data_IF_737225439419
#
_entry.id   IF_737225439419
#
_cell.length_a   1.000
_cell.length_b   1.000
_cell.length_c   1.000
_cell.angle_alpha   90.00
_cell.angle_beta   90.00
_cell.angle_gamma   90.00
#
_symmetry.space_group_name_H-M   'P 1'
#
loop_
_entity.id
_entity.type
_entity.pdbx_description
1 polymer ?
#
# COMPACT_ATOMS: atom_id res chain seq x y z
N UNK A 1 1.83 1.60 -8.86
CA UNK A 1 0.39 1.18 -9.31
C UNK A 1 -0.35 0.39 -8.43
N UNK A 2 -0.03 -1.19 -8.22
CA UNK A 2 -1.21 -1.31 -7.60
C UNK A 2 -1.25 -0.75 -6.65
N UNK A 3 -0.90 -0.77 -5.66
CA UNK A 3 -1.00 0.10 -4.12
C UNK A 3 -1.98 1.43 -4.39
N UNK A 4 -2.14 1.99 -5.64
CA UNK A 4 -2.76 2.91 -5.82
C UNK A 4 -4.46 2.60 -6.16
N UNK A 5 -4.61 1.44 -6.87
CA UNK A 5 -5.53 0.82 -7.28
C UNK A 5 -6.20 -0.34 -6.30
N UNK A 6 -5.77 -0.52 -5.08
CA UNK A 6 -6.22 -1.14 -4.13
C UNK A 6 -7.26 -0.64 -3.14
N UNK A 7 -7.36 1.07 -3.04
CA UNK A 7 -8.54 1.23 -2.31
C UNK A 7 -10.04 0.87 -2.41
N UNK A 8 -10.85 0.59 -1.59
CA UNK A 8 -11.84 -0.17 -1.97
C UNK A 8 -12.04 -1.28 -2.90
N UNK A 9 -10.89 -1.88 -3.20
CA UNK A 9 -10.90 -2.93 -4.88
C UNK A 9 -10.50 -4.30 -3.85
N UNK A 10 -10.79 -4.83 -4.66
CA UNK A 10 -10.30 -6.30 -4.44
C UNK A 10 -8.65 -6.59 -4.70
N UNK A 11 -8.02 -7.09 -4.16
CA UNK A 11 -6.62 -6.91 -4.68
C UNK A 11 -6.41 -7.63 -5.98
N UNK A 12 -7.21 -8.83 -5.91
CA UNK A 12 -6.96 -9.57 -7.48
C UNK A 12 -7.36 -8.93 -8.90
N UNK A 13 -8.49 -8.00 -8.08
CA UNK A 13 -9.16 -7.33 -9.71
C UNK A 13 -7.93 -6.02 -9.65
N UNK A 14 -7.50 -5.51 -8.56
CA UNK A 14 -6.05 -4.54 -9.05
C UNK A 14 -5.14 -5.42 -9.94
N UNK A 15 -4.72 -6.47 -9.65
CA UNK A 15 -3.26 -6.96 -9.82
C UNK A 15 -3.98 -7.06 -11.41
N UNK A 16 -5.05 -8.11 -11.55
CA UNK A 16 -5.83 -7.85 -12.84
C UNK A 16 -5.34 -6.56 -13.82
N UNK A 17 -6.04 -5.71 -13.26
CA UNK A 17 -6.16 -4.09 -13.67
C UNK A 17 -4.75 -3.51 -14.46
N UNK A 18 -3.65 -4.00 -13.70
CA UNK A 18 -2.43 -3.58 -13.65
C UNK A 18 -1.73 -4.24 -14.67
N UNK A 19 -2.15 -5.48 -14.89
CA UNK A 19 -1.64 -6.44 -16.42
C UNK A 19 -2.39 -6.33 -17.17
N UNK A 20 -3.59 -5.95 -17.52
CA UNK A 20 -4.23 -5.26 -18.36
C UNK A 20 -3.34 -3.62 -18.84
N UNK A 21 -3.31 -3.09 -18.14
CA UNK A 21 -3.13 -1.68 -18.59
C UNK A 21 -1.55 -1.83 -19.32
N UNK A 22 -0.42 -2.94 -18.56
CA UNK A 22 0.57 -2.91 -18.96
C UNK A 22 0.72 -3.74 -20.34
N UNK A 23 0.31 -4.65 -20.89
CA UNK A 23 -0.20 -5.81 -21.69
C UNK A 23 -0.30 -4.15 -22.89
N UNK A 24 -1.61 -3.60 -22.54
CA UNK A 24 -1.64 -2.04 -23.71
C UNK A 24 -0.69 -1.07 -23.76
N UNK A 25 0.07 -1.20 -22.90
CA UNK A 25 1.43 -0.07 -22.73
C UNK A 25 0.76 0.94 -21.95
N UNK A 26 -0.70 1.04 -21.51
CA UNK A 26 -1.07 2.23 -20.97
C UNK A 26 -0.75 2.39 -19.49
N UNK A 27 0.18 1.44 -18.93
CA UNK A 27 0.92 1.77 -17.88
C UNK A 27 1.55 2.64 -17.95
N UNK A 28 2.24 2.92 -18.98
CA UNK A 28 3.81 3.78 -18.96
C UNK A 28 3.23 4.72 -20.39
N UNK A 29 2.31 4.93 -21.14
CA UNK A 29 2.58 5.78 -21.91
C UNK A 29 1.03 6.41 -22.08
N UNK A 30 -0.56 5.61 -21.35
CA UNK A 30 -1.83 6.12 -21.35
C UNK A 30 -2.11 7.17 -20.99
N UNK A 31 -3.25 8.23 -21.59
CA UNK A 31 -3.45 9.15 -20.41
C UNK A 31 -4.92 8.83 -19.65
N UNK A 32 -5.16 9.85 -18.92
CA UNK A 32 -6.52 9.03 -17.82
C UNK A 32 -7.63 8.61 -18.27
N UNK A 33 -8.15 9.02 -19.32
CA UNK A 33 -9.69 9.00 -19.96
C UNK A 33 -9.18 7.56 -20.25
N UNK A 34 -8.23 6.88 -21.12
CA UNK A 34 -7.55 5.58 -21.75
C UNK A 34 -7.49 4.66 -20.65
N UNK A 35 -6.99 4.99 -19.68
CA UNK A 35 -6.59 3.80 -18.35
C UNK A 35 -7.93 3.86 -17.96
N UNK A 36 -9.05 4.45 -17.71
CA UNK A 36 -10.30 4.85 -16.86
C UNK A 36 -11.14 3.95 -17.92
N UNK A 37 -11.03 3.34 -19.27
CA UNK A 37 -11.80 2.19 -19.77
C UNK A 37 -11.28 1.20 -19.39
N UNK A 38 -10.52 0.48 -19.04
CA UNK A 38 -9.71 -0.80 -18.25
C UNK A 38 -10.08 -0.77 -17.10
N UNK A 39 -10.33 0.23 -16.28
CA UNK A 39 -10.42 0.07 -15.16
C UNK A 39 -11.81 -0.31 -14.30
N UNK A 40 -12.71 -0.64 -14.98
CA UNK A 40 -13.93 -1.20 -14.95
C UNK A 40 -13.98 -2.06 -13.90
N UNK A 41 -13.23 -2.86 -13.37
CA UNK A 41 -12.80 -4.02 -12.33
C UNK A 41 -12.61 -3.46 -11.34
N UNK A 42 -12.20 -2.29 -10.83
CA UNK A 42 -11.70 -1.11 -9.39
C UNK A 42 -12.75 -0.37 -9.17
N UNK A 43 -12.79 -0.04 -8.18
CA UNK A 43 -13.65 1.49 -7.76
C UNK A 43 -13.09 2.52 -8.79
N UNK A 44 -13.97 3.64 -8.68
CA UNK A 44 -13.54 5.23 -8.65
C UNK A 44 -12.21 5.08 -9.83
N UNK A 45 -12.29 4.41 -10.57
CA UNK A 45 -11.97 4.12 -11.64
C UNK A 45 -11.06 5.48 -12.03
N UNK A 46 -12.47 6.58 -12.57
CA UNK A 46 -11.39 7.58 -13.04
C UNK A 46 -10.47 8.13 -11.98
N UNK A 47 -10.96 8.57 -11.03
CA UNK A 47 -9.80 8.80 -10.07
C UNK A 47 -8.39 8.67 -10.27
N UNK A 48 -9.09 6.70 -9.72
CA UNK A 48 -7.58 6.11 -10.12
C UNK A 48 -7.06 6.23 -11.11
N UNK A 49 -7.49 6.74 -12.08
CA UNK A 49 -6.74 6.73 -13.43
C UNK A 49 -5.89 8.10 -13.62
N UNK A 50 -6.40 8.77 -13.11
CA UNK A 50 -5.60 10.12 -12.84
C UNK A 50 -4.29 9.99 -11.65
N UNK A 51 -4.76 9.54 -11.10
CA UNK A 51 -3.52 9.24 -9.88
C UNK A 51 -2.33 8.01 -10.18
N UNK A 52 -2.89 7.19 -11.44
CA UNK A 52 -1.67 6.87 -12.36
C UNK A 52 -1.06 7.47 -12.69
N UNK A 53 -1.52 8.33 -13.86
CA UNK A 53 -0.85 9.37 -14.46
C UNK A 53 0.24 10.10 -13.86
N UNK A 54 -0.24 10.58 -12.56
CA UNK A 54 0.19 11.32 -11.83
C UNK A 54 1.52 10.91 -11.02
N UNK A 55 1.30 10.03 -11.04
CA UNK A 55 1.82 8.77 -9.77
C UNK A 55 3.32 8.82 -10.93
N UNK A 56 2.78 8.23 -12.24
CA UNK A 56 4.13 7.86 -13.49
C UNK A 56 4.53 9.36 -13.55
N UNK A 57 4.08 10.44 -13.78
CA UNK A 57 4.97 11.81 -13.72
C UNK A 57 5.93 12.04 -12.66
N UNK A 58 5.32 11.53 -11.59
CA UNK A 58 6.04 12.14 -9.65
C UNK A 58 7.43 10.93 -10.10
N UNK A 59 7.11 9.50 -10.79
CA UNK A 59 8.50 8.93 -10.82
C UNK A 59 9.07 8.92 -12.23
N UNK A 60 8.77 9.95 -12.66
CA UNK A 60 9.64 10.07 -14.01
C UNK A 60 10.56 11.52 -13.80
N UNK A 61 11.68 11.11 -14.03
CA UNK A 61 12.89 12.42 -14.19
C UNK A 61 13.74 12.17 -15.83
N UNK A 62 13.71 13.71 -16.24
CA UNK A 62 14.42 13.31 -17.66
C UNK A 62 14.10 12.31 -18.64
N UNK A 63 12.43 12.05 -18.55
CA UNK A 63 11.94 11.55 -19.53
C UNK A 63 12.15 9.95 -19.46
N UNK A 64 12.85 9.54 -18.22
CA UNK A 64 12.85 8.00 -17.71
C UNK A 64 12.08 7.85 -16.46
N UNK A 65 11.52 6.78 -16.34
CA UNK A 65 11.09 6.22 -15.19
C UNK A 65 12.11 5.53 -14.27
N UNK A 66 12.20 6.29 -13.30
CA UNK A 66 12.99 5.76 -12.19
C UNK A 66 12.35 5.57 -10.63
N UNK A 67 11.30 5.06 -10.42
CA UNK A 67 10.74 5.07 -8.87
C UNK A 67 11.74 4.63 -8.08
N UNK A 68 12.47 3.45 -8.21
CA UNK A 68 13.80 3.23 -7.27
C UNK A 68 14.50 4.20 -6.87
N UNK A 69 15.34 4.83 -7.90
CA UNK A 69 15.62 6.12 -7.61
C UNK A 69 15.40 6.97 -6.64
N UNK A 70 14.26 7.60 -7.19
CA UNK A 70 13.35 8.94 -6.64
C UNK A 70 12.97 8.29 -4.70
N UNK A 71 12.79 7.27 -4.84
CA UNK A 71 12.31 6.87 -3.46
C UNK A 71 13.20 6.12 -2.39
N UNK A 72 14.87 5.78 -3.04
CA UNK A 72 15.64 5.84 -2.07
C UNK A 72 16.24 7.00 -1.78
N UNK A 73 16.41 8.27 -2.76
CA UNK A 73 16.50 9.46 -2.24
C UNK A 73 15.70 10.35 -1.34
N UNK A 74 14.55 9.64 -0.34
CA UNK A 74 13.89 10.55 0.29
C UNK A 74 14.26 9.98 1.52
N UNK A 75 15.50 9.44 2.38
CA UNK A 75 15.35 8.84 3.20
C UNK A 75 15.16 7.35 4.11
N UNK A 76 15.35 7.57 5.09
CA UNK A 76 14.80 6.00 5.61
C UNK A 76 13.21 5.42 5.54
N UNK A 77 13.22 4.24 6.05
CA UNK A 77 11.62 3.83 5.58
C UNK A 77 10.77 4.82 5.90
N UNK A 78 10.80 5.67 7.09
CA UNK A 78 9.94 6.47 7.58
C UNK A 78 9.44 8.09 6.91
N UNK A 79 10.52 7.97 7.11
CA UNK A 79 10.40 9.48 5.83
C UNK A 79 10.17 9.22 4.15
N UNK A 80 10.63 8.54 3.50
CA UNK A 80 10.40 7.76 2.37
C UNK A 80 8.81 7.58 2.45
N UNK A 81 8.51 6.63 3.77
CA UNK A 81 6.59 6.56 3.81
C UNK A 81 6.07 8.14 4.10
N UNK A 82 6.37 8.94 4.80
CA UNK A 82 5.68 10.21 5.03
C UNK A 82 5.96 11.08 3.14
N UNK A 83 6.77 10.63 2.82
CA UNK A 83 6.71 11.49 1.38
C UNK A 83 5.94 10.74 0.01
N UNK A 84 5.69 9.38 0.34
CA UNK A 84 4.64 8.84 -0.30
C UNK A 84 3.60 9.38 0.13
N UNK A 85 2.91 9.32 1.33
CA UNK A 85 1.67 9.88 1.82
C UNK A 85 1.09 11.25 1.81
N UNK A 86 2.16 12.36 1.47
CA UNK A 86 2.15 13.49 1.00
C UNK A 86 1.80 13.55 -0.12
N UNK A 87 2.93 12.88 -1.35
CA UNK A 87 2.90 13.26 -2.38
C UNK A 87 2.89 12.33 -3.54
N UNK A 88 1.70 11.10 -3.19
CA UNK A 88 1.30 10.51 -4.13
C UNK A 88 -0.16 10.55 -3.52
N UNK A 89 -1.07 10.94 -4.39
CA UNK A 89 -2.76 10.37 -4.37
C UNK A 89 -3.44 9.07 -4.76
N UNK A 90 -4.07 8.66 -3.92
CA UNK A 90 -5.02 7.94 -3.53
C UNK A 90 -4.13 6.90 -2.79
N UNK A 91 -2.77 7.23 -2.01
CA UNK A 91 -2.57 7.02 -1.09
C UNK A 91 -2.37 7.16 0.22
N UNK A 92 -3.11 6.38 1.10
CA UNK A 92 -2.92 6.94 2.74
C UNK A 92 -1.78 6.24 3.37
N UNK A 93 -1.89 5.95 4.50
CA UNK A 93 -0.86 5.37 5.36
C UNK A 93 -0.70 3.85 5.09
N UNK A 94 -1.97 3.25 5.42
CA UNK A 94 -1.91 2.03 5.04
C UNK A 94 -1.10 1.76 3.56
N UNK A 95 -1.31 2.31 2.37
CA UNK A 95 -1.07 1.86 0.95
C UNK A 95 0.17 2.31 0.83
N UNK A 96 0.64 3.35 1.20
CA UNK A 96 2.15 3.77 1.63
C UNK A 96 2.79 2.78 2.15
N UNK A 97 2.60 2.25 3.42
CA UNK A 97 3.19 0.87 4.31
C UNK A 97 2.97 -0.11 2.94
N UNK A 98 1.82 -0.35 2.73
CA UNK A 98 1.61 -2.14 1.43
C UNK A 98 2.90 -1.41 0.48
N UNK A 99 3.19 -0.36 -0.15
CA UNK A 99 3.91 -0.20 -1.13
C UNK A 99 5.68 -0.66 -0.90
N UNK A 100 6.16 -0.03 0.42
CA UNK A 100 7.10 -0.20 1.09
C UNK A 100 7.89 -1.73 1.13
N UNK A 101 6.40 -2.41 2.22
CA UNK A 101 6.49 -3.73 2.31
C UNK A 101 7.15 -4.39 1.01
N UNK A 102 6.28 -4.16 -0.20
CA UNK A 102 6.36 -4.95 -1.29
C UNK A 102 8.03 -4.75 -1.97
N UNK A 103 8.10 -3.67 -1.38
CA UNK A 103 9.58 -3.24 -2.31
C UNK A 103 10.63 -3.26 -0.99
N UNK A 104 10.51 -4.29 -0.04
CA UNK A 104 11.43 -5.53 1.14
C UNK A 104 11.83 -4.49 1.99
N UNK A 105 11.07 -3.00 2.16
CA UNK A 105 11.12 -2.33 3.68
C UNK A 105 9.94 -2.20 4.93
N UNK A 106 9.54 -4.08 5.06
CA UNK A 106 8.09 -3.64 5.78
C UNK A 106 8.83 -4.24 7.19
N UNK A 107 10.16 -3.97 7.38
CA UNK A 107 10.32 -5.13 8.91
C UNK A 107 9.59 -3.61 10.12
N UNK A 108 9.90 -2.88 9.97
CA UNK A 108 9.40 -1.74 11.53
C UNK A 108 7.88 -0.87 10.82
N UNK A 109 7.50 -1.31 9.61
CA UNK A 109 6.23 -0.62 9.54
C UNK A 109 4.90 -1.57 9.12
N UNK A 110 3.86 -1.19 10.06
CA UNK A 110 2.48 -2.19 9.94
C UNK A 110 1.45 -1.63 8.46
N UNK A 111 0.99 -2.45 8.09
CA UNK A 111 -0.36 -2.43 7.08
C UNK A 111 -1.57 -2.37 7.73
N UNK A 112 -2.49 -1.74 8.32
CA UNK A 112 -3.03 -1.74 9.28
C UNK A 112 -4.66 -1.54 8.54
N UNK A 113 -5.38 -2.90 8.11
CA UNK A 113 -5.91 -2.76 7.10
C UNK A 113 -6.80 -3.71 8.53
N UNK A 114 -7.90 -4.37 8.26
CA UNK A 114 -9.15 -4.58 8.75
C UNK A 114 -9.22 -6.07 9.11
N UNK A 115 -8.37 -6.91 8.69
CA UNK A 115 -7.77 -7.98 8.91
C UNK A 115 -6.88 -7.95 9.86
N UNK A 116 -5.76 -7.32 9.73
CA UNK A 116 -4.33 -7.05 10.71
C UNK A 116 -5.45 -6.50 11.75
N UNK A 117 -5.90 -5.11 11.65
CA UNK A 117 -6.55 -4.73 13.13
C UNK A 117 -7.63 -5.90 14.22
N UNK A 118 -8.37 -7.12 13.29
CA UNK A 118 -8.90 -7.68 14.25
C UNK A 118 -8.56 -8.48 14.65
N UNK A 119 -7.26 -9.20 14.31
CA UNK A 119 -6.02 -10.10 14.48
C UNK A 119 -4.72 -9.24 16.12
N UNK A 120 -4.65 -8.25 15.60
CA UNK A 120 -3.81 -7.47 16.61
C UNK A 120 -4.73 -7.09 17.94
N UNK A 121 -5.97 -6.93 18.00
CA UNK A 121 -7.03 -7.15 18.72
C UNK A 121 -7.44 -8.31 19.69
N UNK A 122 -7.63 -9.59 18.91
CA UNK A 122 -7.49 -10.97 19.42
C UNK A 122 -6.06 -11.15 19.85
N UNK A 123 -5.42 -10.64 19.74
CA UNK A 123 -3.62 -11.52 20.38
C UNK A 123 -3.44 -10.18 21.53
N UNK A 124 -4.54 -9.25 21.95
CA UNK A 124 -4.49 -8.30 23.10
C UNK A 124 -3.30 -7.42 23.11
N UNK A 125 -2.75 -7.00 21.38
CA UNK A 125 -1.76 -5.91 21.10
C UNK A 125 -2.43 -4.60 21.47
N UNK A 126 -3.38 -4.34 20.68
CA UNK A 126 -4.39 -3.34 21.56
C UNK A 126 -5.40 -3.83 21.86
N UNK A 127 -6.02 -3.27 22.82
CA UNK A 127 -7.60 -3.36 23.65
C UNK A 127 -8.77 -3.36 22.40
N UNK A 128 -8.89 -2.25 21.71
CA UNK A 128 -10.09 -2.18 20.93
C UNK A 128 -9.80 -2.17 19.44
N UNK A 129 -10.74 -1.99 18.68
CA UNK A 129 -10.20 -1.43 16.92
C UNK A 129 -10.60 -0.25 17.21
N UNK A 130 -9.97 0.72 16.37
CA UNK A 130 -10.62 1.71 16.45
C UNK A 130 -11.79 2.09 15.38
N UNK A 131 -12.56 3.10 15.57
CA UNK A 131 -13.33 3.43 14.17
C UNK A 131 -13.41 4.06 13.66
N UNK A 132 -12.05 4.96 13.72
CA UNK A 132 -11.33 5.47 12.52
C UNK A 132 -9.91 5.37 13.16
N UNK A 133 -9.37 5.29 11.74
CA UNK A 133 -7.70 5.65 11.76
C UNK A 133 -7.17 6.80 11.87
N UNK A 134 -7.11 7.69 12.18
CA UNK A 134 -6.02 8.76 12.50
C UNK A 134 -4.47 8.39 12.45
N UNK A 135 -3.69 9.56 11.88
CA UNK A 135 -2.41 9.59 11.44
C UNK A 135 -1.87 9.07 13.03
N UNK A 136 -1.86 9.95 13.93
CA UNK A 136 -1.62 9.65 15.39
C UNK A 136 -1.96 8.25 16.29
N UNK A 137 -3.50 7.68 15.84
CA UNK A 137 -3.45 6.29 16.51
C UNK A 137 -3.22 5.36 15.66
N UNK A 138 -2.85 5.45 14.12
CA UNK A 138 -1.83 4.87 13.38
C UNK A 138 -0.48 4.41 14.08
N UNK A 139 -0.44 5.82 13.99
CA UNK A 139 1.55 5.33 14.57
C UNK A 139 1.58 4.43 16.01
N UNK A 140 0.28 5.00 17.51
CA UNK A 140 0.06 4.41 18.68
C UNK A 140 0.37 2.44 18.29
N UNK A 141 -0.47 2.56 17.64
CA UNK A 141 -1.05 1.13 16.79
C UNK A 141 0.07 0.26 16.49
N UNK A 142 0.90 0.81 15.77
CA UNK A 142 1.94 0.80 14.79
C UNK A 142 3.27 0.47 15.79
N UNK A 143 3.86 1.49 16.95
CA UNK A 143 4.32 1.12 18.22
C UNK A 143 3.84 -0.32 18.47
N UNK A 144 2.94 -0.33 19.25
CA UNK A 144 2.48 -1.43 19.83
C UNK A 144 2.82 -2.89 18.99
N UNK A 145 2.43 -2.44 17.78
CA UNK A 145 3.13 -4.24 17.00
C UNK A 145 3.84 -4.18 16.72
N UNK A 146 5.11 -3.11 16.85
CA UNK A 146 6.57 -3.36 16.71
C UNK A 146 7.22 -4.28 18.28
N UNK A 147 6.60 -3.22 19.51
CA UNK A 147 6.85 -4.41 20.26
C UNK A 147 6.67 -5.90 20.43
N UNK A 148 5.10 -6.17 20.03
CA UNK A 148 4.69 -7.39 19.71
C UNK A 148 5.58 -7.89 18.92
N UNK A 149 5.99 -7.64 17.70
CA UNK A 149 6.90 -8.18 16.64
C UNK A 149 8.31 -8.56 17.55
N UNK A 150 8.71 -7.74 18.28
CA UNK A 150 9.92 -7.98 19.26
C UNK A 150 10.23 -9.42 20.04
N UNK A 151 8.33 -9.17 21.11
CA UNK A 151 8.65 -10.53 22.25
C UNK A 151 8.46 -11.85 20.93
N UNK A 152 7.36 -11.52 19.82
CA UNK A 152 6.88 -13.19 19.36
C UNK A 152 8.49 -13.95 18.12
N UNK A 153 9.14 -12.43 18.34
CA UNK A 153 10.46 -12.69 17.04
C UNK A 153 10.07 -13.46 15.38
N UNK A 154 9.08 -12.46 15.06
CA UNK A 154 8.94 -12.48 13.75
C UNK A 154 8.44 -11.06 13.64
N UNK A 155 9.27 -10.68 12.22
CA UNK A 155 9.34 -9.11 11.69
C UNK A 155 7.90 -9.27 11.19
N UNK A 156 8.05 -7.71 11.33
CA UNK A 156 6.68 -6.71 11.15
C UNK A 156 5.87 -7.22 9.91
N UNK A 157 6.84 -7.59 8.56
CA UNK A 157 6.33 -8.11 7.17
C UNK A 157 5.93 -9.04 6.95
N UNK A 158 6.23 -10.03 8.07
CA UNK A 158 5.84 -11.55 8.32
C UNK A 158 4.89 -11.79 9.29
N UNK A 159 4.32 -10.75 9.85
CA UNK A 159 3.60 -10.74 10.80
C UNK A 159 2.41 -10.39 10.26
N UNK A 160 2.40 -9.46 9.14
CA UNK A 160 1.08 -9.20 8.06
C UNK A 160 1.06 -10.11 7.26
N UNK A 161 1.80 -10.90 6.90
CA UNK A 161 1.18 -12.29 6.10
C UNK A 161 0.69 -13.09 6.81
N UNK A 162 1.25 -13.55 7.46
CA UNK A 162 0.86 -14.56 8.73
C UNK A 162 -0.64 -14.36 9.17
N UNK A 163 -0.70 -12.91 9.31
CA UNK A 163 -2.46 -12.61 10.07
C UNK A 163 -3.49 -12.58 9.17
N UNK A 164 -2.49 -12.28 7.76
CA UNK A 164 -3.25 -12.20 6.56
C UNK A 164 -4.30 -13.10 5.96
N UNK A 165 -2.78 -14.12 5.76
CA UNK A 165 -3.32 -15.83 5.66
C UNK A 165 -4.33 -16.20 6.72
N UNK A 166 -4.29 -16.14 8.05
CA UNK A 166 -5.20 -16.75 9.04
C UNK A 166 -6.73 -16.14 8.47
N UNK A 167 -7.10 -15.05 7.75
CA UNK A 167 -8.39 -14.04 7.70
C UNK A 167 -8.68 -14.93 6.05
N UNK A 168 -7.74 -14.88 4.99
CA UNK A 168 -8.06 -14.91 3.82
C UNK A 168 -8.21 -16.57 2.86
N UNK A 169 -7.22 -16.92 3.80
CA UNK A 169 -6.48 -18.90 3.37
C UNK A 169 -5.70 -18.27 2.30
N UNK A 170 -5.50 -17.36 2.07
CA UNK A 170 -4.50 -17.37 0.92
C UNK A 170 -3.18 -16.04 0.98
N UNK A 171 -2.22 -15.94 0.56
CA UNK A 171 -1.31 -14.98 0.76
C UNK A 171 -1.34 -13.95 -0.47
N UNK A 172 -2.23 -13.07 -0.80
CA UNK A 172 -2.77 -12.08 -2.15
C UNK A 172 -2.53 -10.95 -1.34
N UNK A 173 -1.15 -10.43 -1.49
CA UNK A 173 -1.32 -8.92 -1.06
C UNK A 173 0.04 -7.81 -0.98
#
# INVERSE_FOLDING_TARGET
AFCVLTPQSKARNAWKAIGILRENGLLFNGEAEEIAEYLNIVRFKNNKAKYLVELRNLMTRDGKLLPKTILSEKGDVFQTRKWIFDNIKGMGMKEANHLLRNLGFGNDIAILDRHILRNIAALGVIEEIPKSITEKNYYEIESKMREYSKISKITMDKLDLILWYKEAGEIFK
#
